data_IF_123975948510
#
_entry.id   IF_123975948510
#
_cell.length_a   1.000
_cell.length_b   1.000
_cell.length_c   1.000
_cell.angle_alpha   90.00
_cell.angle_beta   90.00
_cell.angle_gamma   90.00
#
_symmetry.space_group_name_H-M   'P 1'
#
loop_
_entity.id
_entity.type
_entity.pdbx_description
1 polymer ?
#
# COMPACT_ATOMS: atom_id res chain seq x y z
N UNK A 1 2.39 7.55 -4.95
CA UNK A 1 3.31 6.86 -6.14
C UNK A 1 4.57 8.01 -6.34
N UNK A 2 5.70 6.98 -6.15
CA UNK A 2 6.83 7.77 -6.01
C UNK A 2 7.60 7.65 -7.08
N UNK A 3 6.98 7.10 -8.41
CA UNK A 3 7.53 7.54 -9.67
C UNK A 3 7.28 8.43 -10.55
N UNK A 4 7.78 9.26 -10.68
CA UNK A 4 7.68 10.45 -11.87
C UNK A 4 7.52 11.48 -10.43
N UNK A 5 8.14 11.94 -9.04
CA UNK A 5 7.62 12.62 -8.38
C UNK A 5 8.97 12.90 -8.07
N UNK A 6 9.12 15.06 -7.90
CA UNK A 6 10.36 15.57 -7.59
C UNK A 6 9.73 15.72 -5.98
N UNK A 7 10.94 15.77 -5.19
CA UNK A 7 11.05 16.92 -4.24
C UNK A 7 12.00 17.38 -3.76
N UNK A 8 12.07 18.50 -3.37
CA UNK A 8 12.61 19.96 -3.07
C UNK A 8 13.72 18.77 -1.84
N UNK A 9 15.08 18.94 -2.16
CA UNK A 9 16.15 18.58 -1.30
C UNK A 9 16.05 18.88 -0.05
N UNK A 10 15.40 20.84 0.65
CA UNK A 10 15.00 21.17 1.49
C UNK A 10 14.07 20.62 2.23
N UNK A 11 13.14 19.81 1.57
CA UNK A 11 12.26 19.43 2.04
C UNK A 11 12.66 18.40 3.20
N UNK A 12 13.75 17.08 2.58
CA UNK A 12 13.97 16.34 3.36
C UNK A 12 15.28 16.69 4.75
N UNK A 13 15.14 18.16 4.37
CA UNK A 13 16.29 18.17 5.93
C UNK A 13 14.80 19.35 7.23
N UNK A 14 13.83 19.51 6.15
CA UNK A 14 12.31 20.17 7.48
C UNK A 14 12.31 18.82 7.70
N UNK A 15 11.39 18.07 7.12
CA UNK A 15 10.69 16.73 7.18
C UNK A 15 11.21 15.50 8.11
N UNK A 16 12.65 15.68 7.60
CA UNK A 16 13.54 14.17 7.78
C UNK A 16 13.04 13.53 6.00
N UNK A 17 13.87 12.20 6.08
CA UNK A 17 13.47 11.24 4.71
C UNK A 17 12.29 10.08 5.08
N UNK A 18 12.23 9.31 3.92
CA UNK A 18 11.36 8.55 4.21
C UNK A 18 11.30 7.53 5.16
N UNK A 19 10.11 7.53 5.75
CA UNK A 19 10.01 6.41 6.98
C UNK A 19 10.50 4.94 6.26
N UNK A 20 11.52 4.55 6.81
CA UNK A 20 11.86 3.01 6.11
C UNK A 20 11.31 1.96 6.60
N UNK A 21 11.06 2.09 8.22
CA UNK A 21 9.95 0.97 8.46
C UNK A 21 8.79 0.47 7.77
N UNK A 22 8.08 1.06 7.03
CA UNK A 22 6.94 0.81 6.33
C UNK A 22 7.76 -0.29 5.03
N UNK A 23 8.98 0.11 4.65
CA UNK A 23 9.41 -1.25 3.67
C UNK A 23 9.22 -1.04 2.19
N UNK A 24 8.09 -1.12 1.72
CA UNK A 24 7.24 -1.63 0.91
C UNK A 24 6.07 -0.87 0.25
N UNK A 25 4.89 -0.63 0.99
CA UNK A 25 3.88 0.01 0.60
C UNK A 25 3.40 1.63 1.58
N UNK A 26 3.22 2.14 1.17
CA UNK A 26 2.86 3.24 2.00
C UNK A 26 3.70 4.95 2.63
N UNK A 27 5.18 4.17 1.66
CA UNK A 27 6.14 5.25 1.98
C UNK A 27 5.76 6.36 1.10
N UNK A 28 5.61 6.69 -0.03
CA UNK A 28 5.06 7.82 -0.69
C UNK A 28 3.73 8.85 -0.14
N UNK A 29 2.98 7.89 0.30
CA UNK A 29 2.05 8.43 0.94
C UNK A 29 1.72 8.94 1.79
N UNK A 30 2.56 8.32 3.02
CA UNK A 30 2.98 8.84 4.40
C UNK A 30 4.16 9.93 4.27
N UNK A 31 4.68 10.26 3.11
CA UNK A 31 5.86 11.59 3.15
C UNK A 31 5.02 12.36 2.63
N UNK A 32 4.05 12.49 1.58
CA UNK A 32 2.84 13.53 1.26
C UNK A 32 2.20 13.72 2.59
N UNK A 33 1.43 13.15 3.06
CA UNK A 33 0.73 13.39 4.19
C UNK A 33 1.27 13.69 5.64
N UNK A 34 2.64 13.64 5.91
CA UNK A 34 3.80 14.54 6.67
C UNK A 34 3.77 15.49 6.01
N UNK A 35 4.20 15.90 4.48
CA UNK A 35 4.74 17.22 3.82
C UNK A 35 2.97 18.13 3.99
N UNK A 36 1.80 17.54 3.97
CA UNK A 36 0.64 18.57 4.01
C UNK A 36 0.00 18.91 4.97
N UNK A 37 0.49 17.69 6.32
CA UNK A 37 0.45 18.78 7.60
C UNK A 37 1.45 19.79 7.91
N UNK A 38 2.25 20.14 6.95
CA UNK A 38 3.22 21.36 7.59
C UNK A 38 2.92 22.27 6.42
N UNK A 39 1.75 22.15 5.63
CA UNK A 39 1.50 22.99 4.74
C UNK A 39 1.90 23.08 3.28
N UNK A 40 2.76 22.02 3.08
CA UNK A 40 3.46 21.66 1.58
C UNK A 40 2.39 20.88 0.62
N UNK A 41 1.99 21.56 -0.09
CA UNK A 41 1.18 21.15 -1.12
C UNK A 41 1.74 20.00 -2.12
N UNK A 42 1.15 18.87 -2.96
CA UNK A 42 1.55 18.18 -4.01
C UNK A 42 0.60 18.50 -4.95
N UNK A 43 1.53 18.81 -6.07
CA UNK A 43 0.62 19.11 -7.22
C UNK A 43 0.98 18.24 -7.85
N UNK A 44 -0.17 17.70 -9.42
CA UNK A 44 0.35 17.08 -10.16
C UNK A 44 -0.03 17.82 -11.18
N UNK A 45 0.45 17.45 -12.38
CA UNK A 45 0.74 18.58 -13.56
C UNK A 45 -0.04 17.28 -15.08
N UNK A 46 -0.96 17.71 -15.10
CA UNK A 46 -1.74 16.87 -15.69
C UNK A 46 -1.08 16.89 -17.60
N UNK A 47 0.08 17.80 -17.88
CA UNK A 47 0.44 17.91 -18.87
C UNK A 47 1.91 17.32 -19.25
N UNK A 48 2.33 16.24 -17.62
CA UNK A 48 3.68 15.59 -18.07
C UNK A 48 2.94 13.90 -17.65
N UNK A 49 3.12 13.38 -18.75
CA UNK A 49 3.05 11.92 -19.19
C UNK A 49 4.11 11.06 -18.93
N UNK A 50 3.84 10.46 -17.77
CA UNK A 50 5.19 9.06 -17.38
C UNK A 50 4.20 8.44 -18.03
N UNK A 51 5.33 7.55 -18.89
CA UNK A 51 5.04 5.84 -18.73
C UNK A 51 5.74 5.06 -18.18
N UNK A 52 4.36 4.33 -17.43
CA UNK A 52 5.18 3.80 -15.97
C UNK A 52 4.64 2.31 -16.45
N UNK A 53 5.42 1.01 -16.57
CA UNK A 53 5.18 -0.47 -16.75
C UNK A 53 4.89 -0.74 -14.89
N UNK A 54 3.89 -1.25 -14.72
CA UNK A 54 3.44 -1.52 -13.51
C UNK A 54 4.25 -3.35 -12.86
N UNK A 55 4.63 -3.65 -14.49
CA UNK A 55 5.36 -4.83 -14.10
C UNK A 55 4.59 -6.30 -13.70
N UNK A 56 3.14 -6.07 -13.63
CA UNK A 56 2.16 -7.19 -12.99
C UNK A 56 1.16 -7.02 -14.48
N UNK A 57 1.28 -8.44 -14.83
CA UNK A 57 0.20 -8.66 -16.02
C UNK A 57 -1.02 -8.94 -14.91
N UNK A 58 -2.34 -8.02 -15.20
CA UNK A 58 -3.00 -8.61 -14.89
C UNK A 58 -4.52 -9.35 -15.57
N UNK A 59 -4.08 -10.70 -14.92
CA UNK A 59 -4.62 -11.78 -15.67
C UNK A 59 -6.69 -11.48 -15.58
N UNK A 60 -7.15 -11.43 -16.59
CA UNK A 60 -8.62 -11.36 -16.52
C UNK A 60 -9.38 -12.41 -15.92
N UNK A 61 -10.33 -12.70 -14.74
CA UNK A 61 -11.24 -13.46 -14.72
C UNK A 61 -12.59 -13.20 -14.24
N UNK A 62 -13.43 -14.03 -14.74
CA UNK A 62 -14.70 -13.60 -14.10
C UNK A 62 -15.52 -14.40 -13.05
N UNK A 63 -16.25 -13.64 -12.17
CA UNK A 63 -16.67 -13.29 -10.74
C UNK A 63 -18.16 -13.20 -10.84
N UNK A 64 -19.28 -13.66 -10.22
CA UNK A 64 -20.68 -13.83 -10.49
C UNK A 64 -21.02 -12.96 -12.05
N UNK A 65 -20.27 -13.41 -13.09
CA UNK A 65 -21.03 -12.53 -14.37
C UNK A 65 -19.94 -11.03 -14.38
N UNK A 66 -19.57 -11.00 -13.77
CA UNK A 66 -18.53 -9.53 -13.90
C UNK A 66 -17.08 -9.91 -14.31
N UNK A 67 -16.47 -8.81 -14.75
CA UNK A 67 -15.16 -8.88 -15.36
C UNK A 67 -14.24 -8.46 -13.97
N UNK A 68 -13.15 -9.39 -13.37
CA UNK A 68 -12.50 -8.83 -12.95
C UNK A 68 -10.85 -9.47 -12.83
N UNK A 69 -10.19 -8.29 -12.49
CA UNK A 69 -8.65 -8.39 -11.97
C UNK A 69 -7.65 -8.46 -10.98
N UNK A 70 -8.04 -9.87 -10.62
CA UNK A 70 -6.94 -9.99 -9.13
C UNK A 70 -5.33 -9.23 -9.72
N UNK A 71 -4.75 -8.44 -8.55
CA UNK A 71 -3.40 -8.16 -8.32
C UNK A 71 -2.67 -9.64 -7.78
N UNK A 72 -1.98 -9.97 -8.70
CA UNK A 72 -1.45 -11.62 -7.96
C UNK A 72 0.25 -11.13 -7.46
N UNK A 73 -0.23 -10.54 -5.94
CA UNK A 73 0.96 -9.87 -5.34
C UNK A 73 1.64 -11.30 -4.40
N UNK A 74 3.08 -10.84 -4.63
CA UNK A 74 3.86 -11.82 -3.72
C UNK A 74 3.41 -11.76 -2.19
N UNK A 75 3.80 -12.67 -1.22
CA UNK A 75 3.32 -12.70 0.45
C UNK A 75 3.75 -11.69 0.74
N UNK A 76 4.99 -11.03 0.82
CA UNK A 76 5.62 -10.10 1.41
C UNK A 76 4.86 -8.81 1.28
N UNK A 77 4.65 -8.19 0.16
CA UNK A 77 3.60 -7.24 -0.53
C UNK A 77 2.18 -7.12 -0.05
N UNK A 78 0.99 -8.52 -0.10
CA UNK A 78 0.02 -8.78 0.69
C UNK A 78 0.06 -8.18 2.61
N UNK A 79 1.12 -8.56 2.76
CA UNK A 79 1.83 -8.50 4.33
C UNK A 79 1.54 -6.75 5.08
N UNK A 80 2.24 -6.34 3.95
CA UNK A 80 2.85 -4.90 3.94
C UNK A 80 1.40 -4.07 3.68
N UNK A 81 0.96 -4.20 2.79
CA UNK A 81 0.15 -3.56 2.11
C UNK A 81 -1.24 -3.59 3.68
N UNK A 82 -1.22 -4.44 4.10
CA UNK A 82 -2.24 -4.65 5.42
C UNK A 82 -1.99 -4.25 6.56
N UNK A 83 -0.66 -4.49 7.21
CA UNK A 83 0.18 -3.96 7.94
C UNK A 83 0.17 -2.50 8.18
N UNK A 84 0.96 -1.92 6.72
CA UNK A 84 1.25 -0.69 6.86
C UNK A 84 -0.12 0.25 6.62
N UNK A 85 -1.59 -0.15 5.94
CA UNK A 85 -2.56 0.63 6.19
C UNK A 85 -3.30 0.76 7.35
N UNK A 86 -2.58 -0.02 8.04
CA UNK A 86 -3.67 0.05 9.66
C UNK A 86 -2.49 1.33 10.53
N UNK A 87 -1.27 1.32 10.26
CA UNK A 87 -0.21 1.80 10.78
C UNK A 87 -0.84 3.25 9.99
N UNK A 88 -0.77 3.23 8.94
CA UNK A 88 -1.15 4.67 8.47
C UNK A 88 -2.27 5.38 9.03
N UNK A 89 -3.28 4.72 8.86
CA UNK A 89 -4.49 5.14 9.15
C UNK A 89 -4.40 5.61 11.23
N UNK A 90 -3.84 5.11 11.35
CA UNK A 90 -3.32 5.61 13.05
C UNK A 90 -2.24 6.76 13.15
N UNK A 91 -1.52 6.89 12.21
CA UNK A 91 -0.99 8.15 12.26
C UNK A 91 -2.01 9.37 11.62
N UNK A 92 -2.66 9.00 10.37
CA UNK A 92 -3.12 10.09 9.90
C UNK A 92 -4.25 9.45 9.32
N UNK A 93 -5.33 9.48 10.65
CA UNK A 93 -6.81 9.15 10.79
C UNK A 93 -7.57 9.89 9.63
N UNK A 94 -6.92 11.26 9.24
CA UNK A 94 -8.14 12.02 8.32
C UNK A 94 -7.91 11.97 6.75
N UNK A 95 -6.43 10.92 6.75
CA UNK A 95 -6.01 11.28 4.98
C UNK A 95 -5.88 9.59 4.95
N UNK A 96 -6.44 8.32 5.75
CA UNK A 96 -6.75 7.06 5.07
C UNK A 96 -8.01 6.08 5.72
N UNK A 97 -8.79 6.14 4.56
CA UNK A 97 -10.17 5.65 5.28
C UNK A 97 -9.86 4.59 5.46
N UNK A 98 -9.47 3.31 6.86
CA UNK A 98 -9.68 2.60 6.96
C UNK A 98 -10.79 1.27 6.84
N UNK A 99 -11.66 1.55 7.26
CA UNK A 99 -13.26 0.50 6.60
C UNK A 99 -12.29 0.18 4.90
N UNK A 100 -12.54 0.95 4.45
CA UNK A 100 -12.24 0.71 2.59
C UNK A 100 -10.78 0.22 2.16
N UNK A 101 -9.53 0.60 3.00
CA UNK A 101 -8.73 0.06 2.82
C UNK A 101 -8.44 -1.43 3.44
N UNK A 102 -9.35 -1.82 4.48
CA UNK A 102 -8.75 -3.28 5.10
C UNK A 102 -10.33 -3.74 3.79
N UNK A 103 -11.51 -3.70 3.47
CA UNK A 103 -12.18 -3.96 2.64
C UNK A 103 -11.61 -4.34 1.57
N UNK A 104 -10.37 -3.73 0.60
CA UNK A 104 -9.57 -3.92 -0.74
C UNK A 104 -8.71 -5.17 0.06
N UNK A 105 -7.61 -4.43 0.70
CA UNK A 105 -6.36 -5.09 0.92
C UNK A 105 -6.82 -6.33 1.44
N UNK A 106 -8.05 -6.36 2.71
CA UNK A 106 -7.95 -7.53 3.24
C UNK A 106 -8.92 -8.74 2.45
N UNK A 107 -9.97 -8.19 3.18
CA UNK A 107 -11.28 -9.00 2.76
C UNK A 107 -11.79 -8.93 1.07
N UNK A 108 -11.15 -8.44 0.25
CA UNK A 108 -11.51 -8.62 -1.08
C UNK A 108 -10.26 -9.70 -1.27
N UNK A 109 -9.06 -9.58 -0.98
CA UNK A 109 -7.80 -10.50 -1.28
C UNK A 109 -8.02 -11.58 -0.41
N UNK A 110 -8.23 -12.08 0.36
CA UNK A 110 -8.86 -13.07 1.19
C UNK A 110 -9.94 -14.13 -0.46
N UNK A 111 -11.20 -13.69 -1.01
CA UNK A 111 -11.38 -14.08 -1.74
C UNK A 111 -10.84 -14.37 -3.09
N UNK A 112 -9.87 -13.28 -3.71
CA UNK A 112 -9.30 -13.54 -5.07
C UNK A 112 -8.08 -14.53 -4.50
N UNK A 113 -7.30 -14.63 -3.49
CA UNK A 113 -6.18 -15.66 -3.03
C UNK A 113 -6.77 -16.99 -3.40
N UNK A 114 -8.54 -17.01 -2.51
CA UNK A 114 -8.75 -18.43 -2.51
C UNK A 114 -9.27 -18.58 -4.21
N UNK A 115 -9.73 -18.17 -4.93
CA UNK A 115 -10.53 -18.28 -6.14
C UNK A 115 -9.34 -18.33 -7.06
N UNK A 116 -8.60 -17.55 -7.17
CA UNK A 116 -7.77 -17.01 -8.38
C UNK A 116 -5.77 -17.11 -8.49
N UNK A 117 -5.80 -16.89 -7.11
CA UNK A 117 -3.92 -16.71 -7.00
C UNK A 117 -3.31 -17.95 -6.72
N UNK A 118 -1.85 -18.12 -6.69
CA UNK A 118 -1.17 -19.10 -6.14
C UNK A 118 -0.77 -18.77 -5.05
N UNK A 119 0.14 -19.67 -4.16
CA UNK A 119 0.52 -19.36 -2.85
C UNK A 119 -0.35 -19.52 -1.64
N UNK A 120 -1.61 -19.91 -2.13
CA UNK A 120 -2.88 -19.48 -0.89
C UNK A 120 -2.55 -19.38 0.49
N UNK A 121 -1.42 -20.47 1.10
CA UNK A 121 -1.31 -20.96 2.45
C UNK A 121 -0.61 -19.41 2.80
N UNK A 122 0.51 -19.05 1.90
CA UNK A 122 1.90 -18.02 1.88
C UNK A 122 1.33 -17.18 2.32
N UNK A 123 0.25 -16.52 1.45
CA UNK A 123 -0.79 -15.42 1.39
C UNK A 123 -1.89 -15.34 2.49
N UNK A 124 -2.40 -16.31 3.05
CA UNK A 124 -3.31 -15.85 4.02
C UNK A 124 -2.66 -15.58 5.08
N UNK A 125 -1.24 -16.53 5.50
CA UNK A 125 -0.26 -16.43 7.04
C UNK A 125 0.03 -14.70 6.57
N UNK A 126 0.12 -14.25 5.26
CA UNK A 126 0.68 -12.96 5.58
C UNK A 126 -0.16 -11.84 5.41
N UNK A 127 -2.13 -12.11 5.28
CA UNK A 127 -2.77 -11.44 5.19
C UNK A 127 -3.17 -11.47 6.86
N UNK A 128 -3.21 -12.17 7.93
CA UNK A 128 -2.99 -12.44 8.81
C UNK A 128 -1.91 -11.98 9.06
N UNK A 129 -0.93 -12.26 9.39
CA UNK A 129 -0.03 -11.40 10.04
C UNK A 129 -0.10 -10.29 9.90
N UNK A 130 -0.25 -9.46 8.72
CA UNK A 130 0.15 -8.59 8.57
C UNK A 130 -1.05 -7.57 8.99
N UNK A 131 -2.56 -8.30 9.53
CA UNK A 131 -3.75 -7.69 10.19
C UNK A 131 -3.24 -7.99 12.17
N UNK A 132 -2.66 -8.76 12.15
CA UNK A 132 -2.43 -8.59 13.65
C UNK A 132 -0.83 -7.84 14.19
N UNK A 133 -0.05 -7.80 13.21
CA UNK A 133 1.03 -6.40 13.33
C UNK A 133 0.18 -5.50 13.07
N UNK A 134 -0.45 -4.98 12.30
CA UNK A 134 -1.10 -3.77 11.94
C UNK A 134 -1.65 -3.52 13.35
N UNK A 135 -2.31 -4.02 13.85
CA UNK A 135 -3.34 -4.22 15.13
C UNK A 135 -2.26 -3.79 16.21
N UNK A 136 -1.45 -4.27 16.31
CA UNK A 136 -0.15 -4.09 17.57
C UNK A 136 0.62 -2.81 17.01
N UNK A 137 0.14 -1.93 15.73
CA UNK A 137 1.80 -0.92 15.64
C UNK A 137 3.28 -1.52 15.29
N UNK A 138 3.26 -3.18 15.00
CA UNK A 138 4.95 -3.74 14.59
C UNK A 138 4.81 -2.80 13.46
N UNK A 139 6.38 -2.19 13.34
CA UNK A 139 6.84 -1.86 11.91
C UNK A 139 7.97 -2.73 11.85
N UNK A 140 8.76 -2.38 10.55
CA UNK A 140 9.82 -2.54 10.18
C UNK A 140 9.76 -4.13 9.30
N UNK A 141 10.51 -4.84 8.82
CA UNK A 141 10.99 -6.12 8.22
C UNK A 141 10.15 -7.31 8.84
N UNK A 142 9.01 -7.80 7.88
CA UNK A 142 8.27 -8.87 8.52
C UNK A 142 9.81 -10.24 8.74
N UNK A 143 8.99 -10.70 10.34
CA UNK A 143 9.62 -11.77 10.76
C UNK A 143 11.08 -11.05 11.71
N UNK A 144 11.45 -9.49 11.98
CA UNK A 144 12.22 -9.45 12.81
C UNK A 144 11.15 -9.13 14.39
#
# INVERSE_FOLDING_TARGET
MTSGTVYPVGLFEELDVFMEELFVWGIDCEYCWRAARKGVRTVCFKNILLQHDLGYQKKKHRLLGKEVFPNEYPPARTYYNVRNGMVLHRLYPESLNLPAHLRYHLYKRIVFVLLYEKQKIAKWKALWDGYRDGKRGKLGERGQ
#
